data_IF_553448704981
#
_entry.id   IF_553448704981
#
_cell.length_a   1.000
_cell.length_b   1.000
_cell.length_c   1.000
_cell.angle_alpha   90.00
_cell.angle_beta   90.00
_cell.angle_gamma   90.00
#
_symmetry.space_group_name_H-M   'P 1'
#
loop_
_entity.id
_entity.type
_entity.pdbx_description
1 polymer ?
#
# COMPACT_ATOMS: atom_id res chain seq x y z
N UNK A 1 1.05 48.97 7.86
CA UNK A 1 1.36 47.63 8.09
C UNK A 1 2.53 46.70 8.59
N UNK A 2 1.77 45.72 8.76
CA UNK A 2 2.35 44.97 9.67
C UNK A 2 3.01 43.68 9.24
N UNK A 3 4.09 43.13 9.92
CA UNK A 3 5.35 42.18 9.24
C UNK A 3 4.91 40.85 9.71
N UNK A 4 5.31 39.87 8.67
CA UNK A 4 4.76 38.61 8.51
C UNK A 4 5.70 37.77 9.92
N UNK A 5 5.36 37.35 11.19
CA UNK A 5 6.13 36.80 12.60
C UNK A 5 6.81 35.78 11.50
N UNK A 6 6.39 34.79 10.21
CA UNK A 6 7.67 33.86 9.94
C UNK A 6 8.40 34.62 8.96
N UNK A 7 8.26 35.26 8.54
CA UNK A 7 8.92 35.38 7.20
C UNK A 7 9.51 36.69 7.08
N UNK A 8 9.20 37.22 8.10
CA UNK A 8 9.63 38.97 8.06
C UNK A 8 8.67 40.11 6.98
N UNK A 9 7.72 39.42 6.15
CA UNK A 9 7.98 40.14 5.02
C UNK A 9 6.74 41.36 5.49
N UNK A 10 6.66 42.74 4.68
CA UNK A 10 5.80 43.34 5.39
C UNK A 10 3.97 43.57 4.85
N UNK A 11 3.27 43.09 5.36
CA UNK A 11 1.90 42.54 4.50
C UNK A 11 0.74 43.35 5.64
N UNK A 12 -0.06 44.07 4.75
CA UNK A 12 -1.53 44.45 4.14
C UNK A 12 -1.66 44.40 5.84
N UNK A 13 -2.63 45.15 6.83
CA UNK A 13 -2.91 45.23 8.22
C UNK A 13 -4.46 44.48 7.86
N UNK A 14 -5.44 44.43 6.62
CA UNK A 14 -6.08 43.48 6.61
C UNK A 14 -5.76 42.29 5.95
N UNK A 15 -4.52 41.91 5.82
CA UNK A 15 -4.61 40.35 4.95
C UNK A 15 -4.50 39.15 5.98
N UNK A 16 -5.35 38.48 6.44
CA UNK A 16 -5.50 37.24 7.00
C UNK A 16 -4.64 36.40 6.85
N UNK A 17 -3.52 36.49 5.52
CA UNK A 17 -2.65 35.61 5.16
C UNK A 17 -1.35 36.07 5.00
N UNK A 18 -0.04 35.69 4.86
CA UNK A 18 1.36 36.01 4.35
C UNK A 18 1.44 35.56 3.14
N UNK A 19 0.80 36.83 1.84
CA UNK A 19 1.50 36.25 0.50
C UNK A 19 2.67 35.49 0.16
N UNK A 20 3.47 35.97 0.89
CA UNK A 20 5.09 35.49 0.63
C UNK A 20 5.23 34.03 0.92
N UNK A 21 4.89 33.66 2.54
CA UNK A 21 5.09 32.53 2.65
C UNK A 21 3.26 31.58 3.56
N UNK A 22 2.23 32.55 2.63
CA UNK A 22 0.87 31.52 3.27
C UNK A 22 0.73 31.36 4.88
N UNK A 23 1.61 32.21 5.99
CA UNK A 23 1.10 31.86 7.31
C UNK A 23 -0.22 33.10 7.70
N UNK A 24 -0.91 32.07 8.34
CA UNK A 24 -1.91 33.04 9.01
C UNK A 24 -0.85 34.14 9.78
N UNK A 25 -2.00 35.57 9.51
CA UNK A 25 -1.17 36.90 10.32
C UNK A 25 -3.05 37.61 10.76
N UNK A 26 -2.48 37.25 12.56
CA UNK A 26 -4.04 37.67 13.14
C UNK A 26 -3.74 39.00 13.10
N UNK A 27 -5.11 39.81 12.62
CA UNK A 27 -5.23 41.27 13.38
C UNK A 27 -4.99 41.67 14.81
N UNK A 28 -3.83 42.17 15.10
CA UNK A 28 -3.68 41.85 16.48
C UNK A 28 -5.15 42.91 17.38
N UNK A 29 -5.11 42.98 18.04
CA UNK A 29 -5.77 43.98 19.15
C UNK A 29 -5.78 42.95 20.25
N UNK A 30 -4.61 43.59 21.42
CA UNK A 30 -4.59 43.27 22.64
C UNK A 30 -3.73 42.16 23.39
N UNK A 31 -2.60 42.52 23.75
CA UNK A 31 -1.55 42.23 24.72
C UNK A 31 -2.18 40.73 25.49
N UNK A 32 -1.50 40.15 25.87
CA UNK A 32 -1.88 39.26 27.39
C UNK A 32 -0.65 37.95 26.73
N UNK A 33 0.41 36.98 27.34
CA UNK A 33 1.08 36.68 26.87
C UNK A 33 0.62 34.88 27.98
N UNK A 34 0.87 33.95 26.68
CA UNK A 34 0.42 33.03 27.07
C UNK A 34 1.58 31.83 26.41
N UNK A 35 2.24 31.54 27.58
CA UNK A 35 3.23 30.22 27.78
C UNK A 35 2.36 29.69 26.76
N UNK A 36 3.60 28.90 25.43
CA UNK A 36 3.56 28.02 24.52
C UNK A 36 3.85 26.75 25.59
N UNK A 37 2.40 25.67 25.40
CA UNK A 37 2.31 24.60 25.49
C UNK A 37 2.65 23.77 24.70
N UNK A 38 3.35 22.62 24.18
CA UNK A 38 4.14 22.10 23.37
C UNK A 38 2.88 20.59 23.04
N UNK A 39 1.43 20.95 22.91
CA UNK A 39 0.16 20.23 23.31
C UNK A 39 -1.03 20.51 22.05
N UNK A 40 -0.42 21.07 21.12
CA UNK A 40 -1.46 21.38 20.47
C UNK A 40 -1.71 20.84 19.20
N UNK A 41 -0.40 20.35 18.41
CA UNK A 41 0.47 20.13 16.97
C UNK A 41 -0.34 18.54 16.63
N UNK A 42 -1.86 17.85 17.79
CA UNK A 42 -2.51 16.92 17.31
C UNK A 42 -3.57 17.09 16.57
N UNK A 43 -4.48 18.41 16.98
CA UNK A 43 -5.28 18.57 16.40
C UNK A 43 -5.29 19.45 14.87
N UNK A 44 -4.86 20.14 14.84
CA UNK A 44 -4.41 20.98 13.39
C UNK A 44 -4.53 20.03 12.29
N UNK A 45 -3.71 18.82 12.58
CA UNK A 45 -3.29 17.66 11.64
C UNK A 45 -4.58 17.25 11.08
N UNK A 46 -5.68 17.00 11.80
CA UNK A 46 -6.86 15.91 11.98
C UNK A 46 -7.69 17.20 11.02
N UNK A 47 -7.88 18.31 11.43
CA UNK A 47 -9.00 19.39 10.47
C UNK A 47 -8.23 19.40 9.28
N UNK A 48 -7.04 19.16 9.00
CA UNK A 48 -6.49 19.26 7.93
C UNK A 48 -6.81 18.24 6.49
N UNK A 49 -6.70 17.34 7.38
CA UNK A 49 -7.04 15.78 6.82
C UNK A 49 -8.29 15.29 6.45
N UNK A 50 -9.14 16.02 7.47
CA UNK A 50 -11.28 16.10 7.11
C UNK A 50 -11.04 16.91 6.40
N UNK A 51 -10.84 18.11 5.75
CA UNK A 51 -10.92 18.74 4.97
C UNK A 51 -10.64 18.27 3.69
N UNK A 52 -9.32 17.65 3.54
CA UNK A 52 -9.26 17.20 2.34
C UNK A 52 -9.87 15.90 1.92
N UNK A 53 -9.93 15.08 2.91
CA UNK A 53 -10.61 14.16 2.70
C UNK A 53 -12.54 14.68 2.06
N UNK A 54 -12.60 15.47 2.50
CA UNK A 54 -14.43 16.15 2.14
C UNK A 54 -13.89 16.51 1.38
N UNK A 55 -13.12 16.97 0.26
CA UNK A 55 -12.74 17.53 -0.95
C UNK A 55 -12.05 16.23 -2.30
N UNK A 56 -11.41 15.21 -1.54
CA UNK A 56 -11.73 13.84 -2.42
C UNK A 56 -12.16 12.78 -1.88
N UNK A 57 -13.33 12.24 -2.38
CA UNK A 57 -14.05 11.31 -1.89
C UNK A 57 -13.20 9.54 -1.70
N UNK A 58 -12.97 9.48 -0.48
CA UNK A 58 -11.86 8.18 -0.15
C UNK A 58 -12.74 7.01 -0.57
N UNK A 59 -13.74 7.06 -0.91
CA UNK A 59 -14.77 5.54 -1.00
C UNK A 59 -13.78 4.33 -1.57
N UNK A 60 -12.61 4.92 -2.92
CA UNK A 60 -11.86 3.88 -3.05
C UNK A 60 -10.64 3.10 -2.25
N UNK A 61 -10.44 4.12 -1.26
CA UNK A 61 -8.90 3.85 -0.63
C UNK A 61 -10.16 2.87 0.93
N UNK A 62 -10.71 3.51 1.24
CA UNK A 62 -11.59 2.90 2.35
C UNK A 62 -11.88 1.34 1.95
N UNK A 63 -12.65 0.88 0.42
CA UNK A 63 -13.02 0.15 -0.29
C UNK A 63 -11.35 -0.78 -0.05
N UNK A 64 -10.34 -0.41 -0.37
CA UNK A 64 -9.08 -1.28 -0.56
C UNK A 64 -8.71 -1.95 0.52
N UNK A 65 -9.00 -0.71 1.77
CA UNK A 65 -8.30 -1.22 3.00
C UNK A 65 -9.18 -2.32 3.90
N UNK A 66 -10.28 -2.57 3.52
CA UNK A 66 -10.83 -3.81 3.76
C UNK A 66 -10.64 -5.01 2.77
N UNK A 67 -10.32 -5.15 1.31
CA UNK A 67 -10.22 -5.70 0.45
C UNK A 67 -8.44 -6.32 0.99
N UNK A 68 -7.60 -5.32 0.87
CA UNK A 68 -6.05 -5.66 1.36
C UNK A 68 -6.47 -6.78 2.86
N UNK A 69 -6.83 -6.77 3.92
CA UNK A 69 -7.32 -7.23 5.12
C UNK A 69 -7.28 -9.09 4.16
N UNK A 70 -8.70 -9.22 3.69
CA UNK A 70 -9.27 -10.56 3.04
C UNK A 70 -8.01 -10.87 2.29
N UNK A 71 -7.32 -9.93 1.12
CA UNK A 71 -6.34 -10.16 0.20
C UNK A 71 -5.12 -10.67 0.84
N UNK A 72 -4.61 -10.53 2.10
CA UNK A 72 -3.69 -10.68 3.09
C UNK A 72 -3.95 -11.97 3.41
N UNK A 73 -4.86 -12.40 3.93
CA UNK A 73 -4.87 -13.59 4.92
C UNK A 73 -5.52 -15.17 3.53
N UNK A 74 -6.01 -14.39 2.36
CA UNK A 74 -5.95 -15.49 1.38
C UNK A 74 -4.45 -15.63 0.85
N UNK A 75 -3.57 -14.78 0.89
CA UNK A 75 -2.42 -14.88 0.30
C UNK A 75 -1.04 -15.84 1.07
N UNK A 76 -1.37 -15.66 2.36
CA UNK A 76 -1.17 -16.48 3.51
C UNK A 76 -1.59 -18.27 3.36
N UNK A 77 -2.95 -18.05 3.22
CA UNK A 77 -3.64 -19.27 3.05
C UNK A 77 -2.90 -20.30 1.75
N UNK A 78 -3.17 -19.43 0.63
CA UNK A 78 -2.33 -19.94 -0.76
C UNK A 78 -0.93 -20.34 -0.22
N UNK A 79 0.00 -19.84 0.34
CA UNK A 79 1.23 -19.93 0.62
C UNK A 79 1.97 -21.31 1.24
N UNK A 80 0.71 -21.57 2.42
CA UNK A 80 0.90 -22.78 3.25
C UNK A 80 -0.03 -24.07 2.84
N UNK A 81 -1.31 -23.61 1.88
CA UNK A 81 -1.45 -24.20 0.96
C UNK A 81 -0.47 -25.18 -0.09
N UNK A 82 -0.01 -24.19 -0.93
CA UNK A 82 1.44 -24.78 -1.97
C UNK A 82 2.55 -25.53 -0.79
N UNK A 83 2.92 -24.68 0.21
CA UNK A 83 3.53 -25.98 0.85
C UNK A 83 3.25 -26.85 1.31
N UNK A 84 1.92 -27.15 1.69
CA UNK A 84 1.30 -28.46 2.07
C UNK A 84 0.66 -29.52 0.86
N UNK A 85 1.19 -28.87 -0.52
CA UNK A 85 0.38 -29.71 -1.34
C UNK A 85 -0.39 -30.09 -1.53
N UNK A 86 -1.61 -28.87 -0.70
CA UNK A 86 -3.30 -29.17 -0.67
C UNK A 86 -3.90 -29.15 -2.42
N UNK A 87 -3.20 -28.36 -3.25
CA UNK A 87 -3.53 -28.79 -4.40
C UNK A 87 -3.49 -29.62 -5.19
N UNK A 88 -2.27 -30.40 -5.24
CA UNK A 88 -2.52 -32.14 -5.97
C UNK A 88 -3.48 -32.74 -5.30
N UNK A 89 -4.33 -32.76 -4.01
CA UNK A 89 -5.06 -33.43 -3.30
C UNK A 89 -6.29 -33.67 -3.79
N UNK A 90 -6.76 -31.91 -3.63
CA UNK A 90 -8.14 -31.07 -4.81
C UNK A 90 -8.00 -31.95 -5.70
N UNK A 91 -6.89 -32.22 -6.93
CA UNK A 91 -7.22 -32.87 -7.98
C UNK A 91 -7.20 -33.92 -8.38
N UNK A 92 -7.25 -35.12 -7.12
CA UNK A 92 -7.15 -35.95 -6.84
C UNK A 92 -6.00 -36.95 -7.01
N UNK A 93 -4.55 -36.02 -7.07
CA UNK A 93 -3.26 -36.90 -7.30
C UNK A 93 -3.22 -36.59 -5.72
N UNK A 94 -1.72 -37.87 -5.47
CA UNK A 94 -0.86 -37.82 -4.05
C UNK A 94 -0.11 -36.94 -4.61
N UNK A 95 0.43 -36.35 -2.59
CA UNK A 95 1.31 -35.12 -3.12
C UNK A 95 3.02 -36.09 -3.66
N UNK A 96 3.15 -37.11 -2.68
CA UNK A 96 4.44 -38.02 -2.32
C UNK A 96 4.36 -38.23 -3.73
N UNK A 97 3.38 -39.22 -4.75
CA UNK A 97 3.70 -39.35 -6.03
C UNK A 97 4.07 -38.39 -6.93
N UNK A 98 3.63 -37.31 -6.39
CA UNK A 98 4.04 -35.70 -7.45
C UNK A 98 5.78 -35.62 -7.61
N UNK A 99 5.72 -35.56 -6.38
CA UNK A 99 7.52 -35.20 -6.03
C UNK A 99 8.02 -35.80 -6.14
N UNK A 100 8.27 -37.26 -5.62
CA UNK A 100 8.87 -38.40 -6.57
C UNK A 100 9.04 -38.18 -7.89
N UNK A 101 7.98 -38.03 -8.62
CA UNK A 101 7.60 -38.10 -10.63
C UNK A 101 8.48 -36.34 -10.56
N UNK A 102 8.86 -35.55 -9.92
CA UNK A 102 9.38 -34.09 -10.04
C UNK A 102 10.11 -33.57 -8.67
N UNK A 103 11.61 -34.24 -8.31
CA UNK A 103 12.09 -34.03 -7.50
C UNK A 103 12.13 -32.49 -6.90
N UNK A 104 12.59 -31.29 -8.11
CA UNK A 104 12.46 -30.03 -7.87
C UNK A 104 11.25 -29.49 -7.43
N UNK A 105 10.17 -30.03 -8.14
CA UNK A 105 8.90 -29.05 -7.31
C UNK A 105 8.92 -28.88 -5.91
N UNK A 106 9.20 -29.62 -5.17
CA UNK A 106 8.93 -29.56 -3.67
C UNK A 106 9.86 -28.63 -3.23
N UNK A 107 11.16 -28.31 -3.94
CA UNK A 107 11.45 -27.09 -3.27
C UNK A 107 11.15 -25.17 -3.78
N UNK A 108 10.47 -25.80 -5.45
CA UNK A 108 9.96 -25.01 -5.75
C UNK A 108 8.80 -24.22 -5.29
N UNK A 109 7.74 -24.98 -5.12
CA UNK A 109 6.64 -25.04 -4.37
C UNK A 109 6.68 -24.65 -2.48
N UNK A 110 7.78 -25.02 -1.97
CA UNK A 110 8.35 -24.41 -0.93
C UNK A 110 8.60 -23.23 -0.89
N UNK A 111 9.48 -22.77 -1.68
CA UNK A 111 10.17 -21.27 -1.78
C UNK A 111 8.68 -20.40 -1.89
N UNK A 112 8.19 -20.57 -3.14
CA UNK A 112 6.77 -19.84 -3.31
C UNK A 112 5.73 -19.94 -2.21
N UNK A 113 5.45 -21.19 -1.48
CA UNK A 113 4.89 -20.98 -0.08
C UNK A 113 5.15 -19.97 0.79
N UNK A 114 6.42 -19.99 0.99
CA UNK A 114 7.13 -19.22 2.25
C UNK A 114 7.52 -17.29 1.42
N UNK A 115 7.46 -17.06 0.24
CA UNK A 115 7.57 -16.00 -0.18
C UNK A 115 6.05 -15.41 -0.52
N UNK A 116 4.99 -16.27 -0.83
CA UNK A 116 3.30 -15.60 -0.28
C UNK A 116 3.38 -15.29 1.21
N UNK A 117 3.54 -16.28 2.00
CA UNK A 117 3.53 -16.11 3.32
C UNK A 117 4.20 -14.65 3.72
N UNK A 118 5.11 -14.94 3.49
CA UNK A 118 6.25 -12.97 3.49
C UNK A 118 5.38 -11.53 2.79
N UNK A 119 4.71 -12.47 1.93
CA UNK A 119 4.03 -11.50 1.00
C UNK A 119 2.54 -11.00 1.89
N UNK A 120 1.93 -11.80 2.40
CA UNK A 120 0.93 -11.37 3.47
C UNK A 120 0.87 -10.77 4.29
N UNK A 121 1.98 -10.92 4.92
CA UNK A 121 2.72 -10.39 5.94
C UNK A 121 2.60 -8.90 5.41
N UNK A 122 3.18 -8.64 4.57
CA UNK A 122 3.97 -7.40 3.51
C UNK A 122 2.61 -6.43 3.46
N UNK A 123 1.19 -7.24 3.03
CA UNK A 123 0.51 -6.55 2.78
C UNK A 123 -0.07 -6.31 4.28
N UNK A 124 -0.41 -6.33 5.44
CA UNK A 124 -0.71 -6.14 6.28
C UNK A 124 -0.07 -4.75 6.83
N UNK A 125 1.76 -4.71 6.58
CA UNK A 125 2.03 -3.84 6.97
C UNK A 125 1.98 -2.56 5.76
N UNK A 126 1.89 -3.08 4.16
CA UNK A 126 1.45 -1.74 3.12
C UNK A 126 0.01 -1.14 3.91
N UNK A 127 -1.10 -2.36 4.16
CA UNK A 127 -2.24 -0.97 5.02
C UNK A 127 -1.93 -0.46 5.87
N UNK A 128 -1.22 -1.11 7.37
CA UNK A 128 -1.10 0.00 7.85
C UNK A 128 -1.01 1.68 7.34
N UNK A 129 0.50 1.27 6.79
CA UNK A 129 1.30 2.24 5.90
C UNK A 129 -0.11 3.30 5.30
N UNK A 130 -0.81 2.93 4.90
CA UNK A 130 -2.13 3.10 4.18
C UNK A 130 -2.74 4.01 5.01
N UNK A 131 -3.10 3.21 5.53
CA UNK A 131 -4.67 3.81 6.97
C UNK A 131 -3.94 5.08 7.71
N UNK A 132 -2.71 5.06 7.95
CA UNK A 132 -1.88 6.21 8.71
C UNK A 132 -1.54 7.54 7.74
N UNK A 133 -1.90 7.38 6.32
CA UNK A 133 -1.65 8.59 5.67
C UNK A 133 0.17 8.72 5.12
N UNK A 134 0.85 7.60 5.54
CA UNK A 134 2.24 8.07 5.58
C UNK A 134 3.29 7.99 4.48
N UNK A 135 4.01 8.97 4.18
CA UNK A 135 4.03 9.16 2.44
C UNK A 135 4.51 8.19 2.12
N UNK A 136 5.27 7.49 2.54
CA UNK A 136 6.29 5.79 1.99
C UNK A 136 4.33 4.99 1.82
N UNK A 137 2.90 5.02 1.70
CA UNK A 137 2.09 4.31 1.76
C UNK A 137 1.90 4.00 0.07
N UNK A 138 1.66 4.66 -0.59
CA UNK A 138 1.76 4.42 -2.18
C UNK A 138 2.96 3.85 -3.19
N UNK A 139 4.53 3.84 -2.45
CA UNK A 139 5.38 3.63 -2.91
C UNK A 139 5.07 2.09 -2.37
N UNK A 140 5.07 1.71 -1.08
CA UNK A 140 5.17 0.17 -0.12
C UNK A 140 3.83 -0.61 -0.74
N UNK A 141 3.10 -0.03 -1.19
CA UNK A 141 1.82 -0.59 -2.70
C UNK A 141 2.42 -0.81 -3.95
N UNK A 142 3.15 -0.60 -4.28
CA UNK A 142 3.63 -0.66 -5.91
C UNK A 142 4.45 -1.58 -5.56
N UNK A 143 5.62 -1.64 -4.92
CA UNK A 143 6.38 -2.50 -4.32
C UNK A 143 5.98 -3.66 -4.30
N UNK A 144 4.33 -3.80 -3.31
CA UNK A 144 3.99 -5.21 -3.02
C UNK A 144 3.28 -6.03 -4.16
N UNK A 145 2.89 -5.06 -5.51
CA UNK A 145 2.22 -5.35 -6.64
C UNK A 145 3.24 -6.02 -7.51
N UNK A 146 4.70 -5.31 -7.62
CA UNK A 146 5.79 -5.98 -8.15
C UNK A 146 6.62 -6.97 -7.55
N UNK A 147 6.68 -7.30 -5.86
CA UNK A 147 6.93 -8.63 -5.61
C UNK A 147 6.36 -9.52 -5.80
N UNK A 148 4.77 -9.42 -6.30
CA UNK A 148 3.70 -10.28 -6.00
C UNK A 148 3.88 -10.37 -7.59
N UNK A 149 3.74 -10.05 -8.75
CA UNK A 149 4.49 -9.87 -9.82
C UNK A 149 5.83 -10.77 -9.91
N UNK A 150 6.53 -10.48 -9.41
CA UNK A 150 8.13 -11.64 -9.49
C UNK A 150 8.02 -12.96 -8.91
N UNK A 151 7.55 -13.13 -7.76
CA UNK A 151 7.08 -13.95 -7.44
C UNK A 151 6.71 -15.32 -8.04
N UNK A 152 5.18 -14.44 -8.76
CA UNK A 152 4.48 -15.51 -9.56
C UNK A 152 4.93 -15.87 -10.58
N UNK A 153 5.51 -14.88 -11.58
CA UNK A 153 6.68 -15.46 -12.78
C UNK A 153 7.84 -16.42 -12.69
N UNK A 154 7.78 -15.96 -11.17
CA UNK A 154 9.84 -16.95 -10.90
C UNK A 154 9.15 -18.50 -11.08
N UNK A 155 7.73 -18.59 -10.16
CA UNK A 155 7.09 -19.53 -9.65
C UNK A 155 6.99 -20.61 -10.93
N UNK A 156 6.26 -19.25 -12.00
CA UNK A 156 6.03 -20.27 -13.02
C UNK A 156 6.65 -20.41 -14.31
N UNK A 157 7.67 -20.02 -14.25
CA UNK A 157 8.89 -20.78 -14.94
C UNK A 157 9.54 -21.59 -14.34
N UNK A 158 9.91 -21.32 -12.70
CA UNK A 158 10.46 -22.77 -12.54
C UNK A 158 9.94 -24.20 -12.58
N UNK A 159 8.35 -23.94 -12.12
CA UNK A 159 7.72 -25.04 -12.02
C UNK A 159 7.55 -25.72 -14.14
N UNK A 160 7.27 -24.74 -14.62
CA UNK A 160 7.58 -25.15 -15.99
C UNK A 160 8.68 -25.81 -16.28
N UNK A 161 9.66 -25.22 -15.95
CA UNK A 161 11.34 -26.08 -16.12
C UNK A 161 11.14 -27.17 -15.34
N UNK A 162 10.75 -27.39 -14.52
CA UNK A 162 10.36 -28.57 -13.73
C UNK A 162 9.92 -29.88 -13.96
N UNK A 163 8.52 -29.56 -14.87
CA UNK A 163 7.47 -30.55 -14.96
C UNK A 163 7.37 -30.74 -16.33
N UNK A 164 8.05 -29.82 -16.77
CA UNK A 164 8.17 -29.71 -18.83
C UNK A 164 6.51 -29.29 -19.32
N UNK A 165 5.71 -28.81 -18.26
CA UNK A 165 4.80 -28.45 -18.64
C UNK A 165 4.75 -27.12 -18.45
N UNK A 166 3.99 -26.35 -19.83
CA UNK A 166 3.10 -25.33 -19.73
C UNK A 166 2.52 -24.81 -18.78
N UNK A 167 2.79 -24.23 -17.51
CA UNK A 167 1.97 -23.81 -16.90
C UNK A 167 1.36 -21.88 -17.11
N UNK A 168 2.31 -21.71 -18.23
CA UNK A 168 1.27 -20.05 -18.74
C UNK A 168 0.18 -19.73 -19.25
N UNK A 169 -1.14 -20.58 -18.50
CA UNK A 169 -2.34 -21.25 -19.25
C UNK A 169 -2.65 -19.88 -19.56
N UNK A 170 -4.28 -19.38 -19.97
CA UNK A 170 -4.96 -18.59 -19.87
C UNK A 170 -5.29 -17.76 -18.42
N UNK A 171 -6.07 -18.74 -17.44
CA UNK A 171 -6.01 -18.58 -15.95
C UNK A 171 -4.66 -18.00 -15.58
N UNK A 172 -3.46 -18.28 -15.64
CA UNK A 172 -2.06 -17.69 -14.60
C UNK A 172 -1.95 -16.70 -15.21
N UNK A 173 -2.03 -16.32 -16.74
CA UNK A 173 -1.89 -14.89 -17.06
C UNK A 173 -2.70 -14.19 -17.12
N UNK A 174 -3.99 -14.29 -17.26
CA UNK A 174 -5.25 -13.30 -16.71
C UNK A 174 -5.24 -13.19 -15.13
N UNK A 175 -4.43 -14.21 -13.95
CA UNK A 175 -3.78 -13.39 -13.17
C UNK A 175 -2.69 -12.25 -12.94
N UNK A 176 -1.76 -12.15 -13.75
CA UNK A 176 -0.67 -11.25 -13.86
C UNK A 176 -1.09 -10.66 -14.25
N UNK A 177 -2.46 -10.01 -15.31
CA UNK A 177 -2.74 -9.41 -15.90
C UNK A 177 -3.54 -8.18 -15.05
N UNK A 178 -4.33 -8.84 -14.34
CA UNK A 178 -5.53 -8.29 -13.31
C UNK A 178 -4.31 -7.72 -12.38
N UNK A 179 -3.13 -8.45 -12.28
CA UNK A 179 -2.30 -7.77 -11.12
C UNK A 179 -1.45 -6.56 -11.39
N UNK A 180 -1.29 -6.15 -12.15
CA UNK A 180 -0.71 -4.94 -13.68
C UNK A 180 -2.02 -4.53 -13.51
N UNK A 181 -3.50 -4.14 -13.82
CA UNK A 181 -3.96 -3.38 -13.71
C UNK A 181 -4.21 -2.85 -12.79
N UNK A 182 -4.92 -3.65 -11.44
CA UNK A 182 -4.45 -3.28 -10.41
C UNK A 182 -3.53 -2.18 -9.68
N UNK A 183 -1.90 -2.79 -10.28
CA UNK A 183 -1.25 -1.88 -9.93
C UNK A 183 -1.47 -0.57 -10.51
N UNK A 184 -1.68 -0.31 -11.63
CA UNK A 184 -1.99 0.93 -12.71
C UNK A 184 -2.88 1.62 -12.11
N UNK A 185 -4.30 1.14 -11.98
CA UNK A 185 -5.18 1.68 -11.28
C UNK A 185 -4.81 2.61 -9.88
N UNK A 186 -4.59 1.86 -8.95
CA UNK A 186 -3.96 2.10 -7.66
C UNK A 186 -2.90 2.76 -7.71
N UNK A 187 -1.98 2.92 -8.83
CA UNK A 187 -0.88 3.71 -9.26
C UNK A 187 -1.24 5.35 -9.36
N UNK A 188 -2.34 5.59 -9.95
CA UNK A 188 -2.89 6.56 -10.52
C UNK A 188 -3.91 7.24 -9.59
N UNK A 189 -4.55 6.42 -8.56
CA UNK A 189 -5.57 6.65 -7.67
C UNK A 189 -4.47 7.23 -6.78
N UNK A 190 -3.83 6.62 -6.33
CA UNK A 190 -2.86 7.69 -5.12
C UNK A 190 -2.00 8.96 -5.48
N UNK A 191 -1.04 8.46 -7.13
CA UNK A 191 -0.74 10.17 -7.81
C UNK A 191 -1.65 11.13 -7.63
N UNK A 192 -2.76 11.22 -7.96
CA UNK A 192 -3.85 12.05 -7.96
C UNK A 192 -4.06 12.75 -6.12
N UNK A 193 -3.27 12.03 -5.35
CA UNK A 193 -3.65 12.31 -3.58
C UNK A 193 -2.86 12.25 -3.29
N UNK A 194 -1.44 12.43 -3.44
CA UNK A 194 -0.17 12.51 -3.13
C UNK A 194 0.40 13.44 -1.80
N UNK A 195 -0.60 14.56 -2.25
CA UNK A 195 -0.70 15.70 -0.96
C UNK A 195 -0.97 15.42 0.41
N UNK A 196 -2.28 14.13 -0.18
CA UNK A 196 -2.39 13.55 1.81
C UNK A 196 -1.78 12.58 2.08
N UNK A 197 -0.50 12.35 1.84
CA UNK A 197 0.67 11.12 2.26
C UNK A 197 1.71 12.03 2.70
N UNK A 198 1.66 12.60 3.99
CA UNK A 198 2.77 13.99 4.34
C UNK A 198 3.72 13.66 5.63
N UNK A 199 3.24 12.23 6.23
CA UNK A 199 4.00 11.39 7.47
C UNK A 199 4.89 10.15 7.06
#
# INVERSE_FOLDING_TARGET
MKTCVNCGAAIDDTSNFCPHCGTRCESGTGAEGSVYSPSENVSEHTEASDILAQTYPMKWHKFLMVIMILGGIVTIANGINTMMGTEYLSNGLDMERVYELFPGLKSCDSFYGIAMIALGVFEFTVRSRLKQFRANGPMSLRIMYILSLGINVIYLAWATSVTGTNLFNESNIGSLIATILLMLVNGIYYSKRSRMFVH
#
